data_IF_475405543228
#
_entry.id   IF_475405543228
#
_cell.length_a   1.000
_cell.length_b   1.000
_cell.length_c   1.000
_cell.angle_alpha   90.00
_cell.angle_beta   90.00
_cell.angle_gamma   90.00
#
_symmetry.space_group_name_H-M   'P 1'
#
loop_
_entity.id
_entity.type
_entity.pdbx_description
1 polymer ?
#
# COMPACT_ATOMS: atom_id res chain seq x y z
N UNK A 1 4.90 26.93 -7.99
CA UNK A 1 3.65 26.55 -6.46
C UNK A 1 4.45 25.72 -5.47
N UNK A 2 4.33 26.02 -4.42
CA UNK A 2 5.04 25.21 -2.65
C UNK A 2 3.62 24.62 -2.11
N UNK A 3 3.68 23.38 -2.03
CA UNK A 3 2.66 22.24 -1.53
C UNK A 3 3.22 21.57 -0.46
N UNK A 4 2.57 21.19 1.06
CA UNK A 4 3.12 20.58 2.17
C UNK A 4 2.27 19.03 1.38
N UNK A 5 3.15 18.05 1.95
CA UNK A 5 3.05 16.40 1.86
C UNK A 5 2.23 16.37 3.05
N UNK A 6 1.62 15.00 3.30
CA UNK A 6 0.79 14.34 4.08
C UNK A 6 1.52 14.57 5.74
N UNK A 7 3.07 14.02 5.49
CA UNK A 7 4.38 14.15 6.17
C UNK A 7 5.18 15.49 6.86
N UNK A 8 4.01 16.07 6.35
CA UNK A 8 4.71 18.00 6.29
C UNK A 8 5.81 18.03 5.99
N UNK A 9 6.71 17.28 4.78
CA UNK A 9 7.28 18.14 3.88
C UNK A 9 6.99 18.73 3.01
N UNK A 10 7.79 20.01 2.47
CA UNK A 10 7.36 20.78 1.45
C UNK A 10 7.93 20.38 0.37
N UNK A 11 7.04 20.98 -0.99
CA UNK A 11 7.68 20.34 -2.14
C UNK A 11 7.21 21.21 -3.29
N UNK A 12 7.98 21.32 -4.47
CA UNK A 12 7.52 22.17 -5.66
C UNK A 12 6.53 21.77 -6.61
N UNK A 13 6.58 22.20 -7.60
CA UNK A 13 6.14 22.21 -8.89
C UNK A 13 7.32 21.27 -9.43
N UNK A 14 8.55 21.77 -9.36
CA UNK A 14 9.58 20.91 -10.16
C UNK A 14 9.82 19.35 -9.51
N UNK A 15 9.06 19.19 -8.31
CA UNK A 15 9.64 18.05 -7.74
C UNK A 15 8.34 17.29 -8.64
N UNK A 16 7.35 17.45 -8.27
CA UNK A 16 6.16 16.95 -9.66
C UNK A 16 6.68 16.52 -10.64
N UNK A 17 6.57 17.56 -11.17
CA UNK A 17 7.35 16.96 -12.75
C UNK A 17 8.56 15.87 -12.86
N UNK A 18 9.53 15.89 -11.83
CA UNK A 18 10.62 15.62 -12.02
C UNK A 18 10.23 13.90 -11.20
N UNK A 19 9.17 13.61 -10.41
CA UNK A 19 7.84 12.73 -10.12
C UNK A 19 7.33 12.22 -11.20
N UNK A 20 6.81 12.73 -12.08
CA UNK A 20 6.39 12.63 -13.49
C UNK A 20 6.97 11.76 -14.55
N UNK A 21 8.22 11.82 -14.57
CA UNK A 21 9.71 11.52 -15.57
C UNK A 21 10.38 10.33 -14.59
N UNK A 22 9.82 10.33 -13.17
CA UNK A 22 10.56 9.15 -12.68
C UNK A 22 9.47 7.74 -12.98
N UNK A 23 7.95 8.22 -12.80
CA UNK A 23 6.95 6.96 -13.04
C UNK A 23 7.48 7.09 -14.58
N UNK A 24 7.27 7.27 -15.44
CA UNK A 24 7.88 7.10 -16.80
C UNK A 24 8.59 5.90 -16.62
N UNK A 25 10.20 6.55 -16.28
CA UNK A 25 10.73 6.08 -16.11
C UNK A 25 11.12 4.85 -15.39
N UNK A 26 10.08 4.24 -14.42
CA UNK A 26 9.98 3.03 -13.23
C UNK A 26 10.90 2.98 -12.38
N UNK A 27 10.63 4.33 -11.92
CA UNK A 27 11.90 4.51 -10.71
C UNK A 27 13.12 3.93 -11.15
N UNK A 28 14.10 4.30 -11.39
CA UNK A 28 15.65 3.70 -11.70
C UNK A 28 16.13 4.23 -10.28
N UNK A 29 15.89 5.16 -10.00
CA UNK A 29 16.58 5.44 -8.77
C UNK A 29 16.31 5.19 -7.50
N UNK A 30 14.97 4.50 -7.39
CA UNK A 30 14.32 4.45 -5.63
C UNK A 30 14.62 3.04 -5.71
N UNK A 31 15.57 3.17 -3.96
CA UNK A 31 15.32 2.09 -3.39
C UNK A 31 14.38 2.14 -2.59
N UNK A 32 13.83 -0.01 -3.18
CA UNK A 32 12.47 0.03 -2.32
C UNK A 32 13.04 -1.08 -1.40
N UNK A 33 13.34 -0.28 -0.31
CA UNK A 33 13.37 -1.19 1.25
C UNK A 33 12.20 -2.28 1.15
N UNK A 34 12.90 -3.51 1.18
CA UNK A 34 12.15 -4.62 1.45
C UNK A 34 11.16 -4.52 2.61
N UNK A 35 9.83 -4.37 2.40
CA UNK A 35 9.28 -4.45 3.90
C UNK A 35 9.11 -5.69 4.65
N UNK A 36 9.38 -6.16 5.41
CA UNK A 36 9.17 -7.43 6.10
C UNK A 36 7.82 -7.71 6.38
N UNK A 37 7.03 -8.37 5.38
CA UNK A 37 6.00 -8.69 5.44
C UNK A 37 5.17 -8.93 6.43
N UNK A 38 4.35 -8.75 7.36
CA UNK A 38 3.80 -8.56 8.73
C UNK A 38 3.73 -9.76 9.02
N UNK A 39 4.03 -10.24 10.32
CA UNK A 39 4.06 -11.53 10.61
C UNK A 39 2.43 -12.43 10.23
N UNK A 40 1.27 -11.79 10.25
CA UNK A 40 0.04 -12.92 9.82
C UNK A 40 -0.15 -12.55 8.30
N UNK A 41 0.93 -11.72 7.57
CA UNK A 41 0.85 -12.19 6.33
C UNK A 41 1.81 -13.41 5.52
N UNK A 42 2.56 -14.05 6.62
CA UNK A 42 3.09 -15.15 6.20
C UNK A 42 2.39 -16.43 6.83
N UNK A 43 1.49 -16.39 7.73
CA UNK A 43 0.61 -17.40 8.25
C UNK A 43 -0.58 -17.13 8.55
N UNK A 44 -1.69 -17.69 7.34
CA UNK A 44 -2.61 -17.04 6.92
C UNK A 44 -2.95 -18.64 6.82
N UNK A 45 -3.17 -19.37 7.92
CA UNK A 45 -3.90 -20.37 8.51
C UNK A 45 -5.03 -20.37 6.90
N UNK A 46 -5.44 -21.54 5.85
CA UNK A 46 -6.69 -20.81 4.74
C UNK A 46 -7.75 -21.14 5.89
N UNK A 47 -8.81 -19.89 5.57
CA UNK A 47 -10.17 -19.47 5.87
C UNK A 47 -10.90 -20.95 5.97
N UNK A 48 -10.84 -21.59 7.15
CA UNK A 48 -12.03 -22.56 6.78
C UNK A 48 -13.28 -21.65 7.30
N UNK A 49 -14.12 -22.59 5.54
CA UNK A 49 -15.78 -21.95 5.48
C UNK A 49 -16.41 -22.75 7.11
N UNK A 50 -17.20 -21.95 7.65
CA UNK A 50 -18.09 -22.54 8.36
C UNK A 50 -19.19 -22.54 8.11
N UNK A 51 -20.36 -23.33 7.78
CA UNK A 51 -21.70 -23.09 7.24
C UNK A 51 -23.07 -23.74 8.48
N UNK A 52 -23.31 -22.65 9.31
CA UNK A 52 -24.69 -22.60 10.26
C UNK A 52 -26.17 -22.58 9.12
N UNK A 53 -26.37 -24.10 9.66
CA UNK A 53 -27.68 -24.33 9.32
C UNK A 53 -28.48 -23.89 10.65
N UNK A 54 -29.55 -22.42 10.44
CA UNK A 54 -30.52 -22.29 11.25
C UNK A 54 -31.45 -23.04 10.79
N UNK A 55 -32.18 -23.70 11.92
CA UNK A 55 -33.44 -24.72 11.97
C UNK A 55 -34.47 -23.85 12.53
N UNK A 56 -35.23 -23.48 11.71
CA UNK A 56 -36.45 -22.81 12.49
C UNK A 56 -37.12 -23.73 13.00
N UNK A 57 -37.62 -23.37 14.82
CA UNK A 57 -37.89 -24.27 15.67
C UNK A 57 -39.74 -24.04 15.23
N UNK A 58 -40.35 -25.37 15.05
CA UNK A 58 -41.71 -25.08 15.43
C UNK A 58 -42.14 -25.35 16.75
#
# INVERSE_FOLDING_TARGET
MDYIASNGKPFTDEDIQRWGAEIEAGFPNTELDPVEGRPWETDVEPMQPKTIRALSGE
#
